data_IF_594472646210
#
_entry.id   IF_594472646210
#
_cell.length_a   1.000
_cell.length_b   1.000
_cell.length_c   1.000
_cell.angle_alpha   90.00
_cell.angle_beta   90.00
_cell.angle_gamma   90.00
#
_symmetry.space_group_name_H-M   'P 1'
#
loop_
_entity.id
_entity.type
_entity.pdbx_description
1 polymer ?
#
# COMPACT_ATOMS: atom_id res chain seq x y z
N UNK A 1 -13.58 6.64 -16.97
CA UNK A 1 -13.83 5.62 -17.22
C UNK A 1 -15.07 5.70 -16.36
N UNK A 2 -16.53 6.08 -16.87
CA UNK A 2 -17.45 6.50 -16.52
C UNK A 2 -18.38 4.64 -15.88
N UNK A 3 -17.87 4.21 -16.83
CA UNK A 3 -19.32 2.36 -17.08
C UNK A 3 -18.72 1.74 -16.15
N UNK A 4 -17.84 2.09 -15.23
CA UNK A 4 -17.08 0.76 -14.68
C UNK A 4 -18.03 1.61 -13.05
N UNK A 5 -17.94 2.61 -12.89
CA UNK A 5 -18.84 3.25 -11.33
C UNK A 5 -20.17 3.25 -12.13
N UNK A 6 -20.72 3.07 -12.64
CA UNK A 6 -22.06 2.90 -12.48
C UNK A 6 -22.97 1.64 -12.85
N UNK A 7 -22.37 0.79 -12.85
CA UNK A 7 -22.37 -0.90 -12.96
C UNK A 7 -22.12 -2.01 -12.00
N UNK A 8 -20.89 -1.28 -11.52
CA UNK A 8 -19.69 -2.60 -11.25
C UNK A 8 -18.72 -2.05 -9.86
N UNK A 9 -19.87 -1.28 -9.39
CA UNK A 9 -19.05 -0.07 -8.08
C UNK A 9 -18.30 -1.02 -7.29
N UNK A 10 -19.23 -2.19 -6.71
CA UNK A 10 -18.34 -3.63 -5.98
C UNK A 10 -18.07 -4.32 -6.17
N UNK A 11 -17.33 -4.64 -7.72
CA UNK A 11 -17.04 -5.85 -7.66
C UNK A 11 -15.81 -5.74 -7.52
N UNK A 12 -15.18 -7.27 -7.37
CA UNK A 12 -13.48 -7.26 -7.07
C UNK A 12 -12.37 -7.38 -8.71
N UNK A 13 -13.43 -7.71 -9.91
CA UNK A 13 -13.11 -6.94 -10.71
C UNK A 13 -12.65 -5.32 -10.85
N UNK A 14 -13.29 -4.68 -10.69
CA UNK A 14 -12.83 -2.99 -10.18
C UNK A 14 -11.55 -2.72 -9.34
N UNK A 15 -11.64 -3.46 -8.29
CA UNK A 15 -10.61 -3.43 -7.59
C UNK A 15 -9.39 -3.74 -7.95
N UNK A 16 -9.47 -5.02 -8.90
CA UNK A 16 -8.27 -5.70 -9.68
C UNK A 16 -7.72 -4.97 -10.47
N UNK A 17 -8.86 -4.01 -11.51
CA UNK A 17 -8.01 -3.08 -12.56
C UNK A 17 -7.58 -1.52 -12.14
N UNK A 18 -8.20 -0.92 -10.87
CA UNK A 18 -7.83 -0.48 -9.82
C UNK A 18 -6.43 -0.59 -9.19
N UNK A 19 -5.90 -1.69 -9.32
CA UNK A 19 -4.49 -2.05 -8.14
C UNK A 19 -3.61 -1.99 -9.38
N UNK A 20 -4.13 -2.18 -10.70
CA UNK A 20 -3.25 -2.52 -12.40
C UNK A 20 -2.76 -0.93 -12.02
N UNK A 21 -3.56 0.01 -12.10
CA UNK A 21 -3.45 1.38 -12.61
C UNK A 21 -2.61 2.01 -11.67
N UNK A 22 -2.69 1.66 -10.38
CA UNK A 22 -1.93 1.91 -9.19
C UNK A 22 -0.62 2.19 -9.66
N UNK A 23 -0.31 0.68 -9.99
CA UNK A 23 1.44 -0.10 -10.28
C UNK A 23 1.99 0.93 -11.40
N UNK A 24 0.71 1.15 -12.56
CA UNK A 24 0.84 1.64 -13.96
C UNK A 24 1.50 3.21 -13.24
N UNK A 25 0.70 3.69 -12.88
CA UNK A 25 0.76 5.51 -12.27
C UNK A 25 2.34 5.21 -11.52
N UNK A 26 2.56 4.35 -10.60
CA UNK A 26 3.67 4.41 -10.06
C UNK A 26 5.16 4.23 -10.39
N UNK A 27 5.16 3.25 -11.80
CA UNK A 27 6.33 3.18 -12.47
C UNK A 27 5.81 4.36 -13.39
N UNK A 28 5.50 5.30 -13.64
CA UNK A 28 5.70 6.54 -14.30
C UNK A 28 5.86 7.90 -13.26
N UNK A 29 6.04 7.29 -11.90
CA UNK A 29 6.45 8.35 -11.21
C UNK A 29 5.26 9.40 -10.54
N UNK A 30 4.17 8.81 -10.76
CA UNK A 30 3.07 9.51 -10.49
C UNK A 30 2.23 8.77 -9.42
N UNK A 31 2.93 9.47 -8.28
CA UNK A 31 2.90 8.69 -6.89
C UNK A 31 1.15 9.16 -5.92
N UNK A 32 1.24 10.37 -6.70
CA UNK A 32 -0.41 10.51 -5.52
C UNK A 32 -1.53 10.18 -6.61
N UNK A 33 -1.98 9.26 -7.91
CA UNK A 33 -2.34 8.73 -8.86
C UNK A 33 -2.60 7.38 -7.95
N UNK A 34 -1.60 6.79 -7.87
CA UNK A 34 -1.12 5.31 -7.68
C UNK A 34 -1.70 5.44 -6.36
N UNK A 35 -1.31 6.25 -5.10
CA UNK A 35 -1.64 5.93 -4.24
C UNK A 35 -4.00 6.27 -3.83
N UNK A 36 -3.98 6.92 -4.96
CA UNK A 36 -5.44 6.98 -4.71
C UNK A 36 -6.22 6.01 -5.55
N UNK A 37 -5.34 5.46 -6.67
CA UNK A 37 -5.96 4.11 -6.85
C UNK A 37 -5.94 2.87 -6.28
N UNK A 38 -4.86 2.85 -5.25
CA UNK A 38 -4.66 1.92 -4.47
C UNK A 38 -5.86 1.65 -3.33
N UNK A 39 -5.79 3.05 -2.96
CA UNK A 39 -6.60 3.10 -1.67
C UNK A 39 -8.03 2.86 -2.23
N UNK A 40 -8.80 3.45 -3.54
CA UNK A 40 -10.05 3.22 -3.81
C UNK A 40 -10.18 1.35 -4.31
N UNK A 41 -9.43 0.65 -4.55
CA UNK A 41 -9.08 -0.82 -4.84
C UNK A 41 -9.16 -1.82 -3.75
N UNK A 42 -8.21 -0.82 -1.73
CA UNK A 42 -8.59 -1.54 -0.95
C UNK A 42 -9.98 -1.20 0.16
N UNK A 43 -10.75 -0.05 -0.42
CA UNK A 43 -12.04 0.24 0.25
C UNK A 43 -13.21 -0.53 -0.59
N UNK A 44 -12.58 -1.16 -1.99
CA UNK A 44 -13.72 -1.94 -2.60
C UNK A 44 -13.67 -3.37 -1.78
N UNK A 45 -12.58 -3.56 -1.70
CA UNK A 45 -12.47 -5.01 -1.32
C UNK A 45 -12.26 -5.46 0.15
N UNK A 46 -12.55 -4.65 1.25
CA UNK A 46 -12.63 -4.56 2.74
C UNK A 46 -14.40 -4.35 2.73
N UNK A 47 -14.84 -4.36 1.65
CA UNK A 47 -16.53 -3.66 1.66
C UNK A 47 -16.89 -5.30 1.08
N UNK A 48 -16.36 -5.77 0.01
CA UNK A 48 -16.87 -7.12 -0.30
C UNK A 48 -16.52 -8.67 0.46
N UNK A 49 -15.19 -8.42 0.55
CA UNK A 49 -14.46 -9.54 1.06
C UNK A 49 -13.99 -10.12 2.44
N UNK A 50 -13.77 -8.70 3.16
CA UNK A 50 -12.93 -8.21 4.93
C UNK A 50 -12.09 -8.91 4.27
N UNK A 51 -12.17 -10.26 5.41
CA UNK A 51 -10.25 -10.98 5.76
C UNK A 51 -10.38 -11.74 4.54
N UNK A 52 -9.72 -11.53 3.36
CA UNK A 52 -10.09 -12.57 2.08
C UNK A 52 -8.30 -12.00 1.45
N UNK A 53 -7.52 -12.94 0.88
CA UNK A 53 -6.77 -12.96 0.25
C UNK A 53 -6.15 -11.72 -0.68
N UNK A 54 -7.46 -11.27 -1.54
CA UNK A 54 -7.31 -10.33 -2.11
C UNK A 54 -7.28 -9.05 -1.56
N UNK A 55 -7.93 -8.92 -0.29
CA UNK A 55 -7.62 -7.77 0.41
C UNK A 55 -6.56 -7.50 0.92
N UNK A 56 -5.80 -8.72 1.68
CA UNK A 56 -4.61 -8.55 1.77
C UNK A 56 -3.23 -8.41 0.77
N UNK A 57 -3.35 -8.76 -0.42
CA UNK A 57 -3.37 -7.97 -1.48
C UNK A 57 -3.34 -6.48 -1.70
N UNK A 58 -4.53 -6.07 -1.77
CA UNK A 58 -4.36 -4.42 -1.57
C UNK A 58 -3.71 -3.71 -1.07
N UNK A 59 -3.72 -4.02 0.76
CA UNK A 59 -3.05 -3.81 1.55
C UNK A 59 -1.35 -3.25 1.46
N UNK A 60 -1.18 -4.51 0.97
CA UNK A 60 0.26 -4.57 0.20
C UNK A 60 0.64 -3.52 -0.83
N UNK A 61 -0.20 -4.09 -2.10
CA UNK A 61 -0.33 -2.78 -3.16
C UNK A 61 -0.31 -1.25 -2.43
N UNK A 62 -1.05 -0.61 -1.70
CA UNK A 62 -1.34 0.50 -1.02
C UNK A 62 -0.41 0.46 -0.02
N UNK A 63 0.37 -0.24 0.72
CA UNK A 63 1.51 0.23 1.71
C UNK A 63 3.03 0.55 0.55
N UNK A 64 3.18 -0.38 -0.97
CA UNK A 64 4.10 -0.07 -1.42
C UNK A 64 3.61 1.39 -2.49
N UNK A 65 2.41 1.48 -2.24
CA UNK A 65 2.06 2.63 -3.18
C UNK A 65 2.84 4.41 -2.67
N UNK A 66 1.98 4.07 -1.01
CA UNK A 66 2.76 4.49 -0.14
C UNK A 66 4.54 5.00 0.19
N UNK A 67 4.90 4.03 -0.31
CA UNK A 67 6.21 4.05 0.31
C UNK A 67 6.87 4.56 -0.93
N UNK A 68 6.38 4.21 -2.16
CA UNK A 68 7.23 5.17 -3.28
C UNK A 68 6.43 6.96 -3.30
N UNK A 69 5.62 6.84 -2.71
CA UNK A 69 5.00 8.78 -2.51
C UNK A 69 5.87 8.79 -0.92
N UNK A 70 7.05 8.44 -0.56
CA UNK A 70 7.47 9.06 0.49
C UNK A 70 7.07 9.18 1.60
N UNK A 71 5.52 8.44 1.54
CA UNK A 71 4.73 8.71 2.97
C UNK A 71 5.38 7.16 3.60
N UNK A 72 6.27 7.14 4.52
CA UNK A 72 7.01 6.31 5.27
C UNK A 72 6.01 5.15 6.54
N UNK A 73 5.79 6.41 7.22
CA UNK A 73 5.18 6.21 8.37
C UNK A 73 3.28 5.56 8.11
N UNK A 74 2.83 6.06 6.88
CA UNK A 74 1.52 5.72 6.40
C UNK A 74 1.67 4.08 5.61
N UNK A 75 2.94 4.40 5.13
CA UNK A 75 3.46 2.82 4.55
C UNK A 75 3.33 1.78 5.41
N UNK A 76 3.95 1.84 6.75
CA UNK A 76 4.17 0.81 7.35
C UNK A 76 3.29 0.31 8.28
N UNK A 77 1.94 1.59 8.72
CA UNK A 77 0.54 0.87 8.90
C UNK A 77 0.10 -0.33 7.85
N UNK A 78 -0.15 0.12 7.21
CA UNK A 78 -0.20 -0.52 6.16
C UNK A 78 0.03 -2.05 6.39
N UNK A 79 1.85 -2.03 5.70
CA UNK A 79 2.43 -3.40 5.98
C UNK A 79 2.31 -4.28 7.02
N UNK A 80 2.04 -3.53 7.96
CA UNK A 80 2.19 -4.48 9.20
C UNK A 80 0.29 -5.01 9.31
N UNK A 81 -0.80 -4.38 9.22
CA UNK A 81 -1.70 -4.91 9.05
C UNK A 81 -2.01 -5.69 8.03
N UNK A 82 -0.70 -5.79 6.76
CA UNK A 82 -1.51 -6.77 5.80
C UNK A 82 -0.52 -8.11 6.71
N UNK A 83 0.92 -7.84 7.28
CA UNK A 83 1.53 -8.92 7.44
C UNK A 83 0.55 -9.61 8.87
N UNK A 84 -0.17 -9.22 9.79
CA UNK A 84 -1.30 -9.69 10.69
C UNK A 84 -2.55 -10.34 9.85
N UNK A 85 -2.65 -9.49 8.59
CA UNK A 85 -3.63 -10.93 7.84
C UNK A 85 -3.23 -11.92 7.42
N UNK A 86 -2.18 -11.95 6.74
CA UNK A 86 -1.61 -13.15 5.97
C UNK A 86 -1.22 -13.99 7.34
N UNK A 87 -1.08 -13.46 8.21
CA UNK A 87 -0.74 -14.60 9.35
C UNK A 87 -2.36 -15.54 9.91
N UNK A 88 -3.16 -14.76 10.01
CA UNK A 88 -4.68 -15.10 10.44
C UNK A 88 -5.44 -16.08 8.50
N UNK A 89 -5.27 -15.39 7.63
CA UNK A 89 -5.70 -15.68 6.77
C UNK A 89 -4.93 -16.83 5.93
N UNK A 90 -3.59 -16.24 5.32
CA UNK A 90 -3.03 -17.43 4.21
C UNK A 90 -2.28 -18.39 4.29
N UNK A 91 -1.58 -18.13 5.62
CA UNK A 91 -0.47 -18.97 6.47
C UNK A 91 -0.20 -19.50 5.52
N UNK A 92 0.69 -18.36 4.73
CA UNK A 92 1.79 -18.67 3.20
C UNK A 92 3.35 -17.81 3.95
N UNK A 93 3.93 -18.56 4.39
CA UNK A 93 5.80 -18.18 5.06
C UNK A 93 6.10 -17.28 4.08
N UNK A 94 6.00 -17.27 2.50
CA UNK A 94 6.40 -16.76 1.80
C UNK A 94 6.07 -15.08 1.38
N UNK A 95 4.74 -15.20 1.44
CA UNK A 95 4.05 -14.07 1.25
C UNK A 95 4.48 -12.73 2.70
N UNK A 96 4.60 -13.70 3.67
CA UNK A 96 4.92 -13.04 5.00
C UNK A 96 6.24 -12.36 5.35
N UNK A 97 7.03 -13.32 4.33
CA UNK A 97 8.61 -12.47 4.43
C UNK A 97 8.53 -11.46 3.43
N UNK A 98 7.94 -11.68 2.30
CA UNK A 98 8.06 -10.59 1.52
C UNK A 98 7.78 -9.26 2.02
N UNK A 99 6.72 -8.83 2.71
CA UNK A 99 6.15 -8.05 3.42
C UNK A 99 6.89 -7.45 4.63
N UNK A 100 7.57 -8.48 5.11
CA UNK A 100 8.88 -8.62 6.59
C UNK A 100 9.79 -7.89 5.92
N UNK A 101 10.90 -7.98 4.63
CA UNK A 101 11.32 -7.13 4.05
C UNK A 101 11.05 -5.82 3.49
N UNK A 102 9.96 -5.74 3.06
CA UNK A 102 10.00 -4.19 2.48
C UNK A 102 9.28 -3.42 4.08
N UNK A 103 8.92 -3.95 5.26
CA UNK A 103 8.97 -3.32 6.48
C UNK A 103 10.09 -3.16 6.87
N UNK A 104 11.14 -3.88 6.78
CA UNK A 104 12.23 -3.60 7.45
C UNK A 104 13.04 -2.39 6.61
N UNK A 105 12.62 -2.57 5.10
CA UNK A 105 13.08 -1.55 4.14
C UNK A 105 12.78 0.01 4.34
N UNK A 106 10.92 0.02 4.82
CA UNK A 106 10.32 1.49 5.43
C UNK A 106 10.57 1.81 6.64
N UNK A 107 11.15 1.13 7.48
CA UNK A 107 11.87 1.45 8.67
C UNK A 107 13.48 2.06 8.73
N UNK A 108 13.72 1.59 7.89
CA UNK A 108 15.03 2.10 7.31
C UNK A 108 14.64 3.27 7.01
N UNK A 109 13.97 3.48 5.71
CA UNK A 109 13.76 4.79 5.26
C UNK A 109 13.38 6.09 6.07
N UNK A 110 12.33 5.21 6.86
CA UNK A 110 11.75 6.34 7.98
C UNK A 110 12.98 6.90 8.92
N UNK A 111 13.85 5.96 9.47
CA UNK A 111 14.86 6.32 10.27
C UNK A 111 15.71 7.44 9.98
N UNK A 112 16.30 6.94 8.61
CA UNK A 112 16.54 8.46 7.51
C UNK A 112 16.42 9.33 7.38
N UNK A 113 14.70 9.71 7.47
CA UNK A 113 14.13 10.33 7.24
C UNK A 113 14.25 11.47 8.35
N UNK A 114 14.16 10.47 9.70
CA UNK A 114 14.19 11.49 11.05
C UNK A 114 15.48 11.92 11.31
N UNK A 115 16.67 11.61 10.85
CA UNK A 115 17.68 12.08 10.97
C UNK A 115 18.58 13.15 10.11
N UNK A 116 17.92 13.28 8.69
CA UNK A 116 18.21 14.31 7.81
C UNK A 116 17.06 15.34 8.53
N UNK A 117 15.75 15.51 8.99
CA UNK A 117 15.27 16.87 9.60
C UNK A 117 16.08 16.88 11.01
N UNK A 118 16.85 15.97 11.82
CA UNK A 118 17.26 16.71 12.89
C UNK A 118 18.94 17.44 12.35
N UNK A 119 19.51 17.00 11.23
CA UNK A 119 20.79 17.68 10.54
C UNK A 119 20.17 18.87 9.93
N UNK A 120 19.04 19.02 9.35
CA UNK A 120 18.23 20.17 8.85
C UNK A 120 18.60 21.27 9.85
N UNK A 121 18.11 20.89 11.38
CA UNK A 121 17.59 21.68 12.23
C UNK A 121 19.23 22.12 12.42
N UNK A 122 19.95 21.48 13.07
CA UNK A 122 21.39 21.77 13.82
C UNK A 122 22.39 22.69 12.99
N UNK A 123 21.63 22.46 11.26
CA UNK A 123 22.73 23.41 10.34
C UNK A 123 21.92 24.97 10.26
N UNK A 124 20.94 25.01 11.39
CA UNK A 124 20.05 26.33 11.52
C UNK A 124 21.01 27.36 12.85
N UNK A 125 22.26 26.66 13.41
CA UNK A 125 22.38 27.28 14.53
C UNK A 125 23.94 27.66 13.98
#
# INVERSE_FOLDING_TARGET
MPIYRERLVDHPFTATILNNLSNNHRDLGEFDHAENYARQALDIRLELLADHRDTIKSLFDLGMALKANGKFREAKGFLELCKTMQEKVVNDKTLVKKTEEELRDVNRLLEMEQLQGVAKVCALF
#
